data_IF_059749486645
#
_entry.id   IF_059749486645
#
_cell.length_a   1.000
_cell.length_b   1.000
_cell.length_c   1.000
_cell.angle_alpha   90.00
_cell.angle_beta   90.00
_cell.angle_gamma   90.00
#
_symmetry.space_group_name_H-M   'P 1'
#
loop_
_entity.id
_entity.type
_entity.pdbx_description
1 polymer ?
#
# COMPACT_ATOMS: atom_id res chain seq x y z
N UNK A 1 -11.52 -3.80 15.09
CA UNK A 1 -12.35 -5.04 14.25
C UNK A 1 -11.31 -6.23 14.09
N UNK A 2 -11.91 -6.97 15.98
CA UNK A 2 -10.69 -8.10 15.88
C UNK A 2 -11.53 -9.29 15.58
N UNK A 3 -10.41 -10.12 14.97
CA UNK A 3 -10.32 -11.25 13.74
C UNK A 3 -10.41 -11.49 12.48
N UNK A 4 -10.03 -10.90 11.70
CA UNK A 4 -9.84 -10.61 10.14
C UNK A 4 -8.37 -10.95 10.29
N UNK A 5 -7.96 -11.97 9.31
CA UNK A 5 -6.65 -11.87 8.37
C UNK A 5 -6.97 -11.46 7.36
N UNK A 6 -6.41 -10.14 6.71
CA UNK A 6 -6.26 -9.35 6.20
C UNK A 6 -4.57 -9.31 6.30
N UNK A 7 -4.26 -9.88 4.85
CA UNK A 7 -2.61 -9.13 4.49
C UNK A 7 -2.11 -7.48 4.89
N UNK A 8 -1.34 -7.43 4.97
CA UNK A 8 -1.10 -5.62 5.19
C UNK A 8 -0.54 -5.48 3.76
N UNK A 9 -0.64 -4.50 2.95
CA UNK A 9 -0.01 -4.05 1.88
C UNK A 9 1.39 -3.89 1.52
N UNK A 10 2.15 -4.58 0.79
CA UNK A 10 4.16 -4.40 1.02
C UNK A 10 4.19 -2.78 0.43
N UNK A 11 3.50 -2.24 0.00
CA UNK A 11 3.76 -1.12 -0.81
C UNK A 11 3.94 -0.07 0.09
N UNK A 12 5.02 0.26 0.63
CA UNK A 12 5.11 1.67 1.36
C UNK A 12 4.51 3.47 1.36
N UNK A 13 4.02 3.31 -0.02
CA UNK A 13 3.05 4.29 -0.02
C UNK A 13 1.94 4.24 0.70
N UNK A 14 1.42 3.33 0.87
CA UNK A 14 -0.44 3.38 1.37
C UNK A 14 -0.14 3.15 3.05
N UNK A 15 0.82 2.38 3.70
CA UNK A 15 1.22 2.22 4.95
C UNK A 15 1.74 2.65 5.72
N UNK A 16 2.58 4.09 5.19
CA UNK A 16 3.96 4.58 5.65
C UNK A 16 4.19 4.31 7.31
N UNK A 17 3.10 5.30 8.01
CA UNK A 17 2.66 5.17 8.89
C UNK A 17 2.84 4.20 10.18
N UNK A 18 2.24 2.99 9.58
CA UNK A 18 1.98 1.90 10.13
C UNK A 18 2.84 0.91 10.10
N UNK A 19 3.79 0.64 8.80
CA UNK A 19 4.79 0.76 8.85
C UNK A 19 6.00 0.94 9.55
N UNK A 20 5.97 2.23 9.75
CA UNK A 20 6.98 2.90 10.72
C UNK A 20 6.97 2.45 12.09
N UNK A 21 5.57 2.04 12.80
CA UNK A 21 5.00 1.50 13.96
C UNK A 21 5.70 0.21 14.18
N UNK A 22 5.26 -0.67 13.23
CA UNK A 22 5.74 -2.20 12.79
C UNK A 22 7.48 -1.98 13.26
N UNK A 23 8.28 -1.62 12.39
CA UNK A 23 9.78 -1.24 12.77
C UNK A 23 10.33 -0.30 13.87
N UNK A 24 9.99 0.05 14.32
CA UNK A 24 9.86 0.26 16.09
C UNK A 24 9.22 -0.79 16.94
N UNK A 25 8.85 -1.89 16.78
CA UNK A 25 8.10 -2.48 18.22
C UNK A 25 8.96 -3.88 18.12
N UNK A 26 9.14 -3.84 19.77
CA UNK A 26 9.13 -4.53 20.41
C UNK A 26 9.13 -5.98 20.04
N UNK A 27 9.78 -7.07 19.61
CA UNK A 27 9.27 -8.60 19.81
C UNK A 27 8.88 -9.02 18.48
N UNK A 28 8.76 -8.02 17.38
CA UNK A 28 8.04 -8.70 16.16
C UNK A 28 9.47 -8.38 15.04
N UNK A 29 9.20 -9.26 14.61
CA UNK A 29 9.93 -9.96 12.96
C UNK A 29 9.69 -8.80 11.50
N UNK A 30 10.26 -7.87 11.67
CA UNK A 30 9.93 -7.25 10.00
C UNK A 30 10.43 -7.95 8.93
N UNK A 31 10.68 -9.05 9.47
CA UNK A 31 11.75 -9.56 7.67
C UNK A 31 11.00 -9.89 6.76
N UNK A 32 9.88 -11.10 7.54
CA UNK A 32 9.10 -11.50 6.37
C UNK A 32 7.77 -11.04 6.03
N UNK A 33 7.57 -10.58 4.83
CA UNK A 33 6.31 -9.52 4.16
C UNK A 33 5.61 -10.81 3.66
N UNK A 34 3.97 -10.55 3.17
CA UNK A 34 3.62 -9.77 3.94
C UNK A 34 2.86 -9.89 5.96
N UNK A 35 2.92 -9.20 6.58
CA UNK A 35 2.56 -8.81 7.59
C UNK A 35 0.98 -9.61 8.24
N UNK A 36 0.51 -10.46 8.93
CA UNK A 36 -0.87 -10.72 9.12
C UNK A 36 -1.39 -10.18 10.23
N UNK A 37 -2.53 -9.60 9.81
CA UNK A 37 -3.00 -8.41 11.23
C UNK A 37 -3.07 -8.93 12.20
N UNK A 38 -3.93 -10.01 12.61
CA UNK A 38 -3.50 -10.60 13.68
C UNK A 38 -2.47 -10.86 14.69
N UNK A 39 -1.19 -10.81 13.57
CA UNK A 39 0.14 -10.62 14.53
C UNK A 39 0.41 -9.36 15.06
N UNK A 40 0.26 -7.95 13.66
CA UNK A 40 0.69 -7.01 14.19
C UNK A 40 -0.68 -6.68 15.57
N UNK A 41 -2.44 -6.99 15.52
CA UNK A 41 -2.81 -6.64 16.71
C UNK A 41 -2.47 -6.69 17.64
N UNK A 42 -1.29 -7.69 18.19
CA UNK A 42 -0.76 -8.00 19.42
C UNK A 42 0.36 -7.05 19.69
N UNK A 43 0.58 -6.17 18.75
CA UNK A 43 1.87 -5.49 18.73
C UNK A 43 1.28 -4.22 19.16
N UNK A 44 0.09 -3.84 18.47
CA UNK A 44 -0.82 -2.23 18.37
C UNK A 44 -1.69 -1.93 18.07
N UNK A 45 -2.69 -1.79 17.59
CA UNK A 45 -3.87 -1.38 17.45
C UNK A 45 -3.75 -0.63 15.99
N UNK A 46 -3.90 -1.54 15.02
CA UNK A 46 -4.04 -0.87 13.37
C UNK A 46 -5.39 0.55 13.74
N UNK A 47 -6.21 -0.18 14.29
CA UNK A 47 -7.74 0.95 14.25
C UNK A 47 -7.13 2.46 14.78
N UNK A 48 -6.67 2.42 15.82
CA UNK A 48 -6.92 3.69 16.86
C UNK A 48 -4.89 4.49 15.77
N UNK A 49 -4.13 3.52 15.02
CA UNK A 49 -3.07 3.90 14.40
C UNK A 49 -3.26 4.72 13.02
N UNK A 50 -4.33 4.13 12.55
CA UNK A 50 -5.33 4.73 11.13
C UNK A 50 -6.31 5.95 11.16
N UNK A 51 -6.56 5.84 12.49
CA UNK A 51 -7.41 7.34 12.99
C UNK A 51 -6.25 8.58 13.13
N UNK A 52 -5.29 8.11 12.97
CA UNK A 52 -4.66 9.43 13.20
C UNK A 52 -3.97 10.08 12.02
N UNK A 53 -4.45 9.16 10.86
CA UNK A 53 -4.09 9.61 9.68
C UNK A 53 -5.52 10.71 9.13
N UNK A 54 -6.57 10.74 9.55
CA UNK A 54 -7.65 11.08 9.57
C UNK A 54 -7.46 12.89 9.07
N UNK A 55 -7.38 12.96 7.57
CA UNK A 55 -7.18 13.98 7.24
C UNK A 55 -8.95 15.32 7.08
N UNK A 56 -8.95 16.01 7.93
CA UNK A 56 -9.97 17.24 7.96
C UNK A 56 -11.09 17.10 8.66
N UNK A 57 -11.73 17.68 8.80
CA UNK A 57 -12.86 17.60 9.81
C UNK A 57 -13.69 16.81 9.66
N UNK A 58 -14.63 16.44 10.83
CA UNK A 58 -15.55 15.11 10.50
C UNK A 58 -17.01 15.97 9.65
N UNK A 59 -17.01 15.39 8.49
CA UNK A 59 -17.56 15.44 7.33
C UNK A 59 -17.25 16.44 6.44
N UNK A 60 -15.80 16.16 6.07
CA UNK A 60 -15.15 16.81 4.87
C UNK A 60 -14.92 15.83 4.07
N UNK A 61 -15.30 16.24 2.58
CA UNK A 61 -14.98 15.27 1.14
C UNK A 61 -13.91 14.54 1.30
N UNK A 62 -12.87 15.15 1.74
CA UNK A 62 -10.88 14.22 1.95
C UNK A 62 -11.06 13.56 3.09
N UNK A 63 -11.57 13.87 4.16
CA UNK A 63 -11.98 13.03 5.31
C UNK A 63 -13.08 11.30 4.99
N UNK A 64 -13.93 12.03 4.60
CA UNK A 64 -14.74 10.77 3.59
C UNK A 64 -14.15 10.12 2.42
N UNK A 65 -13.23 10.60 1.64
CA UNK A 65 -12.26 9.60 0.53
C UNK A 65 -10.88 9.01 1.39
N UNK A 66 -10.72 9.40 2.62
CA UNK A 66 -9.23 8.69 3.18
C UNK A 66 -9.76 7.90 4.58
N UNK A 67 -10.82 8.48 4.84
CA UNK A 67 -11.36 6.96 5.43
C UNK A 67 -12.09 5.66 5.01
N UNK A 68 -11.31 4.35 5.60
CA UNK A 68 -11.31 3.01 5.34
C UNK A 68 -13.16 2.85 4.92
N UNK A 69 -13.57 3.21 3.99
CA UNK A 69 -15.26 2.33 3.89
C UNK A 69 -15.21 0.62 3.59
N UNK A 70 -15.91 0.67 4.68
CA UNK A 70 -16.47 -0.72 4.85
C UNK A 70 -18.04 -1.14 4.19
N UNK A 71 -17.85 -1.46 2.92
CA UNK A 71 -19.11 -1.71 2.24
C UNK A 71 -19.11 -2.75 2.89
N UNK A 72 -20.13 -2.94 4.17
CA UNK A 72 -20.51 -4.47 4.66
C UNK A 72 -21.81 -4.80 4.26
N UNK A 73 -21.43 -5.84 3.07
CA UNK A 73 -22.42 -6.50 2.57
C UNK A 73 -23.08 -7.36 3.46
N UNK A 74 -22.86 -7.94 4.33
CA UNK A 74 -23.61 -9.00 5.60
C UNK A 74 -22.54 -8.79 7.01
N UNK A 75 -22.86 -9.68 7.69
CA UNK A 75 -22.22 -9.89 9.28
C UNK A 75 -21.03 -10.84 8.72
N UNK A 76 -21.24 -11.65 7.87
CA UNK A 76 -20.23 -12.87 6.77
C UNK A 76 -19.10 -12.02 6.08
N UNK A 77 -19.35 -11.11 5.52
CA UNK A 77 -18.95 -10.59 4.26
C UNK A 77 -18.70 -9.50 4.17
N UNK A 78 -17.59 -9.01 4.51
CA UNK A 78 -16.67 -7.76 4.40
C UNK A 78 -16.41 -7.08 3.01
N UNK A 79 -16.56 -5.86 2.43
CA UNK A 79 -15.86 -5.29 1.13
C UNK A 79 -15.35 -3.95 1.63
N UNK A 80 -14.03 -3.79 1.18
CA UNK A 80 -13.45 -2.72 1.91
C UNK A 80 -12.90 -1.74 0.45
N UNK A 81 -13.70 -0.34 0.25
CA UNK A 81 -12.85 0.08 -1.37
C UNK A 81 -12.33 1.52 -0.87
N UNK A 82 -11.38 1.54 -1.01
CA UNK A 82 -10.02 2.24 -0.63
C UNK A 82 -9.40 3.15 -1.77
N UNK A 83 -9.53 4.21 -2.19
CA UNK A 83 -9.15 5.06 -3.35
C UNK A 83 -7.57 5.10 -2.65
N UNK A 84 -6.59 4.95 -3.60
CA UNK A 84 -5.18 5.55 -3.50
C UNK A 84 -4.61 6.70 -4.25
N UNK A 85 -4.47 7.72 -3.83
CA UNK A 85 -3.86 8.73 -4.52
C UNK A 85 -2.49 8.98 -3.91
N UNK A 86 -2.03 9.44 -4.80
CA UNK A 86 -0.20 10.29 -4.70
C UNK A 86 0.03 11.37 -5.29
N UNK A 87 0.68 12.45 -4.98
CA UNK A 87 0.90 13.84 -5.25
C UNK A 87 2.26 14.45 -4.79
N UNK A 88 3.47 14.32 -5.29
CA UNK A 88 4.46 14.92 -4.40
C UNK A 88 5.13 15.83 -6.07
N UNK A 89 4.93 17.20 -5.34
CA UNK A 89 5.73 18.34 -6.24
C UNK A 89 7.71 18.63 -5.78
N UNK A 90 8.17 18.08 -6.44
CA UNK A 90 9.88 18.21 -6.49
C UNK A 90 10.42 19.55 -7.21
N UNK A 91 11.62 19.85 -7.16
CA UNK A 91 12.17 20.61 -7.85
C UNK A 91 13.42 20.19 -7.83
N UNK A 92 14.61 19.88 -9.38
CA UNK A 92 15.45 19.60 -9.57
C UNK A 92 16.07 20.47 -10.34
N UNK A 93 17.18 21.17 -9.28
CA UNK A 93 17.95 22.51 -9.85
C UNK A 93 19.35 21.96 -10.12
N UNK A 94 20.08 22.44 -11.20
CA UNK A 94 21.29 22.75 -11.29
C UNK A 94 21.83 24.10 -11.34
N UNK A 95 23.33 24.40 -11.46
CA UNK A 95 23.54 25.90 -11.76
C UNK A 95 23.21 26.34 -12.73
N UNK A 96 22.51 26.41 -13.78
CA UNK A 96 22.04 27.43 -14.55
C UNK A 96 20.62 26.48 -14.48
N UNK A 97 19.52 25.40 -14.19
CA UNK A 97 18.56 25.42 -15.02
C UNK A 97 17.79 25.14 -13.78
N UNK A 98 16.28 25.44 -13.86
CA UNK A 98 15.68 24.87 -12.71
C UNK A 98 14.63 23.91 -13.35
N UNK A 99 13.58 22.62 -13.01
CA UNK A 99 12.59 22.50 -13.35
C UNK A 99 11.91 21.46 -12.23
N UNK A 100 10.39 22.27 -12.06
CA UNK A 100 9.09 21.09 -11.51
C UNK A 100 9.31 20.31 -11.77
N UNK A 101 9.54 19.04 -10.95
CA UNK A 101 8.92 17.14 -11.10
C UNK A 101 7.42 17.20 -10.94
N UNK A 102 6.47 16.75 -11.22
CA UNK A 102 5.34 16.44 -10.39
C UNK A 102 5.63 14.72 -10.76
N UNK A 103 4.95 14.21 -9.86
CA UNK A 103 4.22 13.27 -9.38
C UNK A 103 3.52 12.79 -9.20
N UNK A 104 2.71 12.33 -9.64
CA UNK A 104 1.00 11.88 -9.82
C UNK A 104 0.64 10.58 -9.92
N UNK A 105 0.04 9.68 -9.07
CA UNK A 105 -0.77 8.54 -9.08
C UNK A 105 -1.69 8.66 -8.82
N UNK A 106 -2.42 7.39 -9.12
CA UNK A 106 -4.10 6.99 -8.47
C UNK A 106 -4.29 5.45 -8.85
N UNK A 107 -5.16 5.61 -8.00
CA UNK A 107 -5.76 3.95 -7.94
C UNK A 107 -6.75 3.44 -6.97
N UNK A 108 -6.71 2.59 -6.74
CA UNK A 108 -7.92 1.55 -5.92
C UNK A 108 -7.67 0.25 -5.19
N UNK A 109 -7.78 0.02 -4.10
CA UNK A 109 -7.56 -0.93 -3.13
C UNK A 109 -8.80 -1.92 -2.89
N UNK A 110 -8.73 -3.14 -3.25
CA UNK A 110 -9.84 -3.66 -2.56
C UNK A 110 -9.49 -5.00 -1.36
N UNK A 111 -10.35 -5.14 -0.42
CA UNK A 111 -9.96 -5.84 0.44
C UNK A 111 -11.27 -6.41 0.33
N UNK A 112 -11.58 -8.05 0.53
CA UNK A 112 -12.75 -8.56 1.47
C UNK A 112 -12.39 -9.70 1.82
N UNK A 113 -13.43 -9.93 2.88
CA UNK A 113 -12.99 -11.22 3.92
C UNK A 113 -14.36 -12.13 3.60
N UNK A 114 -14.35 -12.72 3.76
CA UNK A 114 -15.77 -13.97 3.92
C UNK A 114 -15.59 -14.93 5.17
N UNK A 115 -15.97 -14.65 6.40
CA UNK A 115 -15.76 -15.31 7.64
C UNK A 115 -14.53 -14.88 7.97
N UNK A 116 -13.82 -15.55 9.19
CA UNK A 116 -12.36 -15.39 9.68
C UNK A 116 -11.60 -16.93 8.68
N UNK A 117 -12.27 -17.17 7.58
CA UNK A 117 -11.25 -18.17 6.96
C UNK A 117 -10.97 -17.53 5.62
N UNK A 118 -11.57 -16.96 4.70
CA UNK A 118 -11.51 -16.12 3.50
C UNK A 118 -10.85 -14.90 3.25
N UNK A 119 -9.87 -14.27 2.94
CA UNK A 119 -9.32 -12.96 2.64
C UNK A 119 -8.93 -12.75 1.15
N UNK A 120 -8.98 -11.16 0.76
CA UNK A 120 -8.62 -11.74 -0.49
C UNK A 120 -8.52 -9.97 -1.05
N UNK A 121 -7.41 -9.49 -1.12
CA UNK A 121 -6.89 -8.30 -1.59
C UNK A 121 -6.43 -7.84 -3.18
N UNK A 122 -6.58 -7.26 -3.75
CA UNK A 122 -6.21 -6.30 -5.11
C UNK A 122 -6.13 -4.91 -5.06
N UNK A 123 -4.56 -4.85 -5.71
CA UNK A 123 -4.15 -3.05 -5.09
C UNK A 123 -4.10 -3.05 -6.92
N UNK A 124 -5.05 -2.09 -7.53
CA UNK A 124 -4.31 -0.88 -8.72
C UNK A 124 -3.51 0.28 -8.51
N UNK A 125 -2.94 0.65 -9.76
CA UNK A 125 -2.24 1.54 -9.88
C UNK A 125 -2.20 2.47 -11.60
N UNK A 126 -2.22 3.58 -10.94
CA UNK A 126 -2.22 4.26 -12.69
C UNK A 126 -0.88 5.24 -12.21
N UNK A 127 0.29 5.05 -12.60
CA UNK A 127 0.76 6.28 -12.81
C UNK A 127 1.14 6.94 -13.86
N UNK A 128 1.28 8.60 -13.82
CA UNK A 128 1.98 9.29 -14.89
C UNK A 128 2.98 9.97 -14.36
N UNK A 129 3.79 9.89 -13.79
CA UNK A 129 4.43 10.69 -13.08
C UNK A 129 6.03 11.49 -14.06
N UNK A 130 6.29 12.55 -13.69
CA UNK A 130 7.88 12.93 -14.51
C UNK A 130 8.74 12.51 -13.48
N UNK A 131 9.68 12.48 -13.66
CA UNK A 131 11.00 11.79 -13.47
C UNK A 131 12.01 13.22 -12.91
N UNK A 132 12.69 13.12 -12.03
CA UNK A 132 14.33 13.81 -12.69
C UNK A 132 14.88 13.67 -13.27
N UNK A 133 15.45 14.34 -13.81
CA UNK A 133 16.52 13.89 -15.27
C UNK A 133 17.22 12.64 -15.75
N UNK A 134 17.94 12.41 -14.47
CA UNK A 134 18.52 11.39 -14.11
C UNK A 134 17.66 9.73 -14.45
N UNK A 135 16.75 10.45 -13.77
CA UNK A 135 15.70 8.87 -13.85
C UNK A 135 14.82 8.95 -15.02
N UNK A 136 14.83 9.45 -15.38
CA UNK A 136 13.77 10.09 -16.91
C UNK A 136 14.12 9.28 -17.73
N UNK A 137 15.57 9.74 -18.23
CA UNK A 137 16.57 8.58 -19.19
C UNK A 137 16.42 7.52 -19.11
N UNK A 138 16.56 6.39 -17.75
CA UNK A 138 16.04 5.52 -17.93
C UNK A 138 14.66 4.60 -18.49
N UNK A 139 13.87 5.79 -17.61
CA UNK A 139 12.61 5.28 -18.02
C UNK A 139 12.12 5.23 -19.69
N UNK A 140 12.57 6.28 -20.12
CA UNK A 140 12.72 6.34 -21.35
C UNK A 140 13.38 5.65 -22.56
N UNK A 141 14.57 5.18 -21.81
CA UNK A 141 15.23 4.25 -22.67
C UNK A 141 14.81 2.70 -22.67
N UNK A 142 14.35 2.42 -21.16
CA UNK A 142 14.17 1.02 -21.15
C UNK A 142 12.72 0.61 -20.61
N UNK A 143 11.75 1.93 -20.97
CA UNK A 143 10.18 1.58 -20.78
C UNK A 143 10.05 1.26 -19.40
N UNK A 144 10.53 1.57 -18.47
CA UNK A 144 10.88 0.93 -16.97
C UNK A 144 10.42 1.98 -16.00
N UNK A 145 9.03 2.20 -15.09
CA UNK A 145 9.08 2.93 -13.94
C UNK A 145 9.87 2.41 -13.15
N UNK A 146 10.19 3.47 -12.13
CA UNK A 146 10.58 2.87 -10.64
C UNK A 146 9.38 2.74 -9.68
N UNK A 147 8.89 1.27 -9.44
CA UNK A 147 8.26 1.40 -8.19
C UNK A 147 6.76 0.37 -9.20
N UNK A 148 6.76 1.13 -10.52
CA UNK A 148 5.28 0.57 -11.54
C UNK A 148 5.55 -0.63 -12.11
N UNK A 149 6.70 -0.58 -12.82
CA UNK A 149 7.37 -1.57 -14.28
C UNK A 149 7.22 -1.33 -15.16
N UNK A 150 6.73 -1.31 -16.50
CA UNK A 150 6.72 -1.00 -17.68
C UNK A 150 5.92 0.26 -17.94
N UNK A 151 6.55 1.07 -18.01
CA UNK A 151 6.35 2.68 -18.38
C UNK A 151 6.33 2.77 -20.14
N UNK A 152 5.12 3.52 -20.68
CA UNK A 152 5.08 4.07 -21.96
C UNK A 152 5.09 5.57 -21.84
N UNK A 153 5.88 6.42 -22.34
CA UNK A 153 5.44 8.19 -22.17
C UNK A 153 5.30 8.07 -20.67
N UNK A 154 6.13 7.79 -19.78
CA UNK A 154 5.73 8.15 -18.31
C UNK A 154 4.31 7.90 -17.60
N UNK A 155 4.10 6.22 -18.20
CA UNK A 155 2.26 5.95 -17.99
C UNK A 155 2.97 4.97 -17.72
N UNK A 156 2.46 4.58 -16.45
CA UNK A 156 2.51 3.13 -15.96
C UNK A 156 1.38 2.00 -14.93
N UNK A 157 1.15 0.86 -15.07
CA UNK A 157 0.38 0.30 -14.16
C UNK A 157 0.78 -0.83 -13.61
N UNK A 158 0.54 -0.71 -12.30
CA UNK A 158 0.66 -1.74 -11.74
C UNK A 158 -0.43 -2.29 -10.26
N UNK A 159 -0.36 -3.81 -10.89
CA UNK A 159 -1.42 -3.94 -9.64
C UNK A 159 -0.75 -5.32 -9.12
N UNK A 160 -1.16 -5.43 -7.82
CA UNK A 160 -1.10 -6.67 -6.74
C UNK A 160 -2.36 -7.22 -6.64
N UNK A 161 -1.96 -8.63 -5.99
CA UNK A 161 -3.04 -8.90 -5.18
C UNK A 161 -2.69 -10.20 -4.84
N UNK A 162 -3.89 -10.97 -3.77
CA UNK A 162 -3.42 -12.57 -2.91
C UNK A 162 -5.26 -12.84 -2.44
N UNK A 163 -4.94 -14.12 -2.52
CA UNK A 163 -6.26 -14.98 -1.71
C UNK A 163 -5.45 -15.59 -0.57
N UNK A 164 -6.04 -15.65 0.44
CA UNK A 164 -5.74 -15.86 1.97
C UNK A 164 -6.39 -17.14 2.43
N UNK A 165 -6.38 -17.95 2.80
CA UNK A 165 -7.32 -18.77 3.65
C UNK A 165 -6.65 -19.60 5.00
N UNK A 166 -7.27 -18.90 5.71
CA UNK A 166 -6.58 -19.46 7.40
C UNK A 166 -7.53 -20.75 7.72
N UNK A 167 -6.67 -21.59 7.71
CA UNK A 167 -7.74 -23.08 8.32
C UNK A 167 -7.93 -22.85 9.89
N UNK A 168 -6.93 -22.61 10.87
CA UNK A 168 -7.07 -22.86 12.28
C UNK A 168 -5.93 -21.28 12.82
N UNK A 169 -5.57 -20.66 13.54
CA UNK A 169 -4.75 -20.36 14.19
C UNK A 169 -3.24 -20.70 14.54
N UNK A 170 -3.04 -21.73 13.68
CA UNK A 170 -1.89 -21.55 13.29
C UNK A 170 -1.18 -22.05 12.19
N UNK A 171 -2.32 -22.29 11.20
CA UNK A 171 -1.80 -22.38 9.62
C UNK A 171 -2.58 -21.30 8.78
N UNK A 172 -1.94 -20.83 7.99
CA UNK A 172 -2.23 -19.58 6.73
C UNK A 172 -2.13 -19.93 5.75
N UNK A 173 -2.95 -20.43 4.52
CA UNK A 173 -2.40 -20.39 3.32
C UNK A 173 -2.73 -19.05 2.32
N UNK A 174 -1.27 -18.38 1.70
CA UNK A 174 -1.28 -17.91 0.55
C UNK A 174 -1.13 -17.70 -0.74
N UNK A 175 -2.10 -17.17 -1.54
CA UNK A 175 -1.42 -16.99 -2.91
C UNK A 175 -1.71 -16.21 -3.91
N UNK A 176 -0.45 -15.40 -4.08
CA UNK A 176 -0.35 -14.06 -4.61
C UNK A 176 0.05 -13.64 -5.89
N UNK A 177 -0.07 -12.21 -6.73
CA UNK A 177 0.77 -12.09 -7.74
C UNK A 177 1.16 -10.61 -7.51
N UNK A 178 1.99 -10.48 -7.28
CA UNK A 178 2.93 -9.34 -6.89
C UNK A 178 4.73 -9.13 -5.81
N UNK A 179 4.27 -8.22 -5.51
CA UNK A 179 6.20 -8.14 -4.81
C UNK A 179 6.03 -8.99 -3.38
N UNK A 180 6.99 -9.92 -3.14
CA UNK A 180 7.41 -10.73 -1.86
C UNK A 180 8.19 -10.25 -1.73
N UNK A 181 8.51 -10.10 -0.27
CA UNK A 181 9.51 -9.39 0.39
C UNK A 181 10.58 -10.27 1.83
N UNK A 182 11.48 -11.03 1.40
CA UNK A 182 11.84 -11.94 2.68
C UNK A 182 13.03 -11.52 3.00
N UNK A 183 13.59 -11.21 4.22
CA UNK A 183 14.66 -10.43 5.08
C UNK A 183 14.47 -8.24 4.91
N UNK A 184 14.95 -8.31 6.15
CA UNK A 184 15.08 -6.77 6.55
C UNK A 184 15.21 -5.92 5.20
N UNK A 185 15.62 -6.10 3.99
CA UNK A 185 16.78 -6.22 2.88
C UNK A 185 16.20 -4.28 2.77
N UNK A 186 17.04 -3.89 3.23
CA UNK A 186 17.54 -2.19 2.70
C UNK A 186 17.68 -2.21 1.46
N UNK A 187 16.55 -2.18 1.15
CA UNK A 187 16.88 -1.20 -0.13
C UNK A 187 17.12 0.12 0.13
N UNK A 188 18.48 0.12 0.38
CA UNK A 188 19.04 1.36 0.17
C UNK A 188 19.52 1.83 -1.16
N UNK A 189 18.97 3.41 -1.04
CA UNK A 189 19.29 4.12 -2.22
C UNK A 189 18.20 4.59 -3.24
#
# INVERSE_FOLDING_TARGET
MKGQNFNLTNERTFELLYINKLDTAANFHTSIKPFNRAETEAVFNYDSTMAKLKIGNEGSFINELTSQHVIGINKKFKLFINPIINGISTTESKNSFSKTVVEKSGGLSLKTAYSKKWSAEWDFLYDNSEYVSHVDVLVQQHNISPGYGYSDNNQSIFSQGNITFTADENFTFQAGYGKHFIGDGYRSL
#
